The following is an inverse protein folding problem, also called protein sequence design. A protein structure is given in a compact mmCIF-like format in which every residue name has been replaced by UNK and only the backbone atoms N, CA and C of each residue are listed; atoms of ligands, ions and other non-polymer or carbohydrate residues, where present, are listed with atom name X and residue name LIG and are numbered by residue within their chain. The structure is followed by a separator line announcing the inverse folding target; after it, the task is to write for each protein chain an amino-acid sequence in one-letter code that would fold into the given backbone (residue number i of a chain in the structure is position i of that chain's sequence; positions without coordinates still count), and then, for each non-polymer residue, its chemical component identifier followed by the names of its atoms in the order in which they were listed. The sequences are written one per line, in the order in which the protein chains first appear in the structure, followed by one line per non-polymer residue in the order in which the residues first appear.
data_IF_806388691629
#
_entry.id   IF_806388691629
#
_cell.length_a   1.000
_cell.length_b   1.000
_cell.length_c   1.000
_cell.angle_alpha   90.00
_cell.angle_beta   90.00
_cell.angle_gamma   90.00
#
_symmetry.space_group_name_H-M   'P 1'
#
loop_
_entity.id
_entity.type
_entity.pdbx_description
1 polymer ?
#
# COMPACT_ATOMS: atom_id res chain seq x y z
N UNK A 1 -6.90 -34.82 47.72
CA UNK A 1 -6.76 -34.49 46.68
C UNK A 1 -7.71 -33.77 45.96
N UNK A 2 -8.31 -32.49 45.32
CA UNK A 2 -9.17 -31.92 44.76
C UNK A 2 -8.23 -31.88 42.95
N UNK A 3 -8.81 -32.62 42.30
CA UNK A 3 -8.90 -33.03 40.95
C UNK A 3 -9.00 -31.55 40.50
N UNK A 4 -8.86 -30.58 39.89
CA UNK A 4 -8.69 -29.69 39.11
C UNK A 4 -9.23 -29.88 38.10
N UNK A 5 -10.73 -29.97 38.24
CA UNK A 5 -11.84 -30.40 37.26
C UNK A 5 -11.97 -29.01 36.47
N UNK A 6 -10.75 -28.68 35.82
CA UNK A 6 -10.68 -27.47 33.95
C UNK A 6 -11.93 -27.84 33.28
N UNK A 7 -12.84 -27.90 33.42
CA UNK A 7 -14.04 -27.85 31.96
C UNK A 7 -13.22 -27.23 31.22
N UNK A 8 -13.44 -27.16 30.18
CA UNK A 8 -12.80 -26.63 28.82
C UNK A 8 -14.29 -25.56 28.77
N UNK A 9 -13.79 -24.14 29.67
CA UNK A 9 -15.09 -23.25 29.11
C UNK A 9 -15.56 -23.23 27.78
N UNK A 10 -16.91 -22.94 27.43
CA UNK A 10 -17.39 -23.20 26.33
C UNK A 10 -16.64 -22.28 25.69
N UNK A 11 -16.58 -22.47 24.12
CA UNK A 11 -15.78 -20.78 23.88
C UNK A 11 -17.29 -19.71 23.35
N UNK A 12 -17.41 -18.51 23.52
CA UNK A 12 -18.38 -17.92 22.85
C UNK A 12 -19.05 -18.11 21.90
N UNK A 13 -20.11 -18.80 21.77
CA UNK A 13 -20.68 -19.16 20.06
C UNK A 13 -20.61 -17.68 19.33
N UNK A 14 -19.71 -17.80 18.03
CA UNK A 14 -19.75 -16.42 17.09
C UNK A 14 -20.87 -16.95 16.15
N UNK A 15 -22.11 -15.62 16.45
CA UNK A 15 -23.29 -16.43 15.03
C UNK A 15 -22.34 -15.10 13.84
N UNK A 16 -22.30 -16.43 12.62
CA UNK A 16 -21.76 -15.70 11.49
C UNK A 16 -23.11 -15.35 10.93
N UNK A 17 -23.49 -13.81 11.24
CA UNK A 17 -24.58 -13.17 10.01
C UNK A 17 -23.81 -11.92 9.86
N UNK A 18 -24.73 -11.45 8.68
CA UNK A 18 -24.46 -9.69 8.15
C UNK A 18 -23.63 -8.87 8.68
N UNK A 19 -24.21 -9.10 10.11
CA UNK A 19 -23.25 -8.27 11.13
C UNK A 19 -21.90 -8.36 11.10
N UNK A 20 -21.45 -9.57 10.72
CA UNK A 20 -19.77 -10.28 10.68
C UNK A 20 -19.36 -9.66 9.64
N UNK A 21 -20.13 -9.60 8.38
CA UNK A 21 -19.32 -8.76 7.02
C UNK A 21 -19.44 -7.20 7.24
N UNK A 22 -17.61 -6.76 7.00
CA UNK A 22 -17.73 -5.38 7.13
C UNK A 22 -16.89 -5.25 5.91
N UNK A 23 -17.60 -3.63 5.28
CA UNK A 23 -17.10 -3.30 4.90
C UNK A 23 -15.93 -2.23 5.38
N UNK A 24 -14.74 -2.25 4.42
CA UNK A 24 -13.73 -1.47 4.94
C UNK A 24 -13.10 -0.60 4.16
N UNK A 25 -12.58 1.02 4.40
CA UNK A 25 -12.22 1.48 3.41
C UNK A 25 -11.18 0.75 3.12
N UNK A 26 -10.40 1.80 2.13
CA UNK A 26 -9.38 0.87 1.11
C UNK A 26 -8.23 0.97 2.02
N UNK A 27 -7.85 1.99 2.56
CA UNK A 27 -6.56 2.58 3.97
C UNK A 27 -6.55 1.80 4.85
N UNK A 28 -7.81 1.55 5.28
CA UNK A 28 -8.45 0.29 6.37
C UNK A 28 -8.11 -0.89 6.26
N UNK A 29 -8.40 -0.97 4.82
CA UNK A 29 -8.27 -2.56 4.44
C UNK A 29 -6.60 -3.23 4.36
N UNK A 30 -5.85 -1.53 3.82
CA UNK A 30 -4.36 -2.05 3.29
C UNK A 30 -3.53 -2.26 4.58
N UNK A 31 -3.99 -1.16 5.82
CA UNK A 31 -3.76 -1.36 7.17
C UNK A 31 -4.10 -2.53 7.88
N UNK A 32 -5.62 -3.17 7.91
CA UNK A 32 -5.70 -4.50 8.40
C UNK A 32 -4.78 -5.45 8.08
N UNK A 33 -4.84 -5.56 5.95
CA UNK A 33 -4.17 -6.78 5.48
C UNK A 33 -3.00 -6.16 4.67
N UNK A 34 -1.84 -5.99 5.28
CA UNK A 34 -0.88 -5.05 4.96
C UNK A 34 0.41 -6.14 3.71
N UNK A 35 0.15 -7.68 4.16
CA UNK A 35 0.53 -8.65 3.44
C UNK A 35 -0.40 -8.90 1.73
N UNK A 36 -1.14 -8.26 1.86
CA UNK A 36 -1.93 -8.33 0.51
C UNK A 36 -1.11 -7.19 -0.30
N UNK A 37 -0.72 -6.23 -0.39
CA UNK A 37 -0.37 -4.91 -1.06
C UNK A 37 1.06 -4.60 -0.76
N UNK A 38 1.86 -5.05 0.34
CA UNK A 38 2.80 -4.65 0.69
C UNK A 38 4.32 -5.81 0.74
N UNK A 39 3.18 -6.78 1.18
CA UNK A 39 3.88 -7.79 1.83
C UNK A 39 3.97 -7.87 3.67
N UNK A 40 5.64 -8.56 3.57
CA UNK A 40 6.07 -8.54 4.86
C UNK A 40 6.00 -7.24 5.99
N UNK A 41 5.83 -7.45 7.13
CA UNK A 41 6.15 -6.03 7.43
C UNK A 41 7.44 -6.64 8.23
N UNK A 42 8.57 -5.74 8.14
CA UNK A 42 9.80 -6.03 8.32
C UNK A 42 10.68 -4.60 8.89
N UNK A 43 11.70 -4.71 9.13
CA UNK A 43 12.49 -3.83 9.91
C UNK A 43 13.26 -3.51 8.45
N UNK A 44 13.20 -4.06 7.22
CA UNK A 44 14.55 -3.51 6.51
C UNK A 44 15.31 -5.04 5.98
N UNK A 45 15.44 -6.12 6.93
CA UNK A 45 16.46 -6.78 6.57
C UNK A 45 16.09 -7.62 5.82
N UNK A 46 15.18 -8.10 5.06
CA UNK A 46 14.97 -8.93 4.21
C UNK A 46 14.70 -8.05 3.12
N UNK A 47 15.16 -8.22 1.76
CA UNK A 47 14.15 -7.61 0.70
C UNK A 47 12.96 -7.86 0.38
N UNK A 48 12.07 -9.00 1.19
CA UNK A 48 10.39 -9.14 1.15
C UNK A 48 10.04 -7.84 1.70
N UNK A 49 10.88 -6.99 2.88
CA UNK A 49 10.18 -6.22 3.31
C UNK A 49 9.10 -5.49 3.07
N UNK A 50 8.11 -4.82 3.21
CA UNK A 50 7.07 -3.68 2.83
C UNK A 50 7.84 -3.05 2.67
N UNK A 51 8.84 -2.16 3.41
CA UNK A 51 9.42 -0.97 3.14
C UNK A 51 10.22 -0.78 1.92
N UNK A 52 10.60 -1.92 1.16
CA UNK A 52 11.39 -1.26 -0.15
C UNK A 52 10.10 -1.89 -1.04
N UNK A 53 9.01 -2.44 -1.47
CA UNK A 53 8.39 -2.44 -1.75
C UNK A 53 7.26 -0.71 -1.69
N UNK A 54 7.05 -0.09 -1.14
CA UNK A 54 6.56 1.42 -0.79
C UNK A 54 7.55 2.07 -1.71
N UNK A 55 9.01 1.92 -0.98
CA UNK A 55 9.84 2.41 -1.81
C UNK A 55 10.12 2.42 -3.50
N UNK A 56 9.82 0.89 -3.97
CA UNK A 56 10.04 0.69 -5.09
C UNK A 56 8.60 1.30 -5.71
N UNK A 57 7.65 0.74 -5.48
CA UNK A 57 6.26 1.56 -6.48
C UNK A 57 6.33 3.42 -6.18
N UNK A 58 6.80 3.62 -5.21
CA UNK A 58 6.94 5.50 -5.76
C UNK A 58 7.74 5.44 -6.57
N UNK A 59 9.20 4.59 -6.62
CA UNK A 59 9.93 5.42 -7.76
C UNK A 59 9.37 4.93 -9.53
N UNK A 60 8.67 3.29 -9.28
CA UNK A 60 8.19 2.99 -10.54
C UNK A 60 6.96 4.13 -11.33
N UNK A 61 6.71 4.75 -10.09
CA UNK A 61 5.37 5.96 -10.64
C UNK A 61 6.46 7.48 -11.14
N UNK A 62 7.29 7.05 -10.74
CA UNK A 62 8.45 8.46 -11.53
C UNK A 62 9.14 7.93 -12.48
N UNK A 63 9.32 6.51 -12.78
CA UNK A 63 10.08 5.87 -14.02
C UNK A 63 9.10 5.74 -15.13
N UNK A 64 7.44 5.63 -15.06
CA UNK A 64 6.35 5.68 -15.26
C UNK A 64 6.46 7.31 -16.26
N UNK A 65 6.16 7.97 -15.29
CA UNK A 65 6.33 9.57 -16.04
C UNK A 65 7.75 9.72 -16.45
N UNK A 66 8.64 9.62 -16.90
CA UNK A 66 10.02 9.40 -17.38
C UNK A 66 10.10 9.16 -19.13
N UNK A 67 9.40 8.08 -18.75
CA UNK A 67 8.89 6.91 -19.90
C UNK A 67 7.90 7.18 -21.12
N UNK A 68 7.01 8.24 -19.97
CA UNK A 68 5.95 9.28 -21.23
C UNK A 68 6.58 10.35 -21.93
N UNK A 69 7.88 10.35 -21.55
CA UNK A 69 8.48 11.50 -21.96
C UNK A 69 8.50 13.06 -21.14
N UNK A 70 8.00 12.84 -19.58
CA UNK A 70 7.74 13.84 -19.00
C UNK A 70 8.89 13.72 -17.40
N UNK A 71 9.63 14.70 -18.18
CA UNK A 71 11.02 14.89 -16.82
C UNK A 71 11.99 14.16 -17.31
N UNK A 72 13.12 14.74 -16.62
CA UNK A 72 14.32 13.79 -16.86
C UNK A 72 15.43 13.38 -15.83
N UNK A 73 14.58 13.74 -14.67
CA UNK A 73 15.44 13.13 -13.27
C UNK A 73 14.71 12.48 -11.92
N UNK A 74 15.09 12.01 -11.47
CA UNK A 74 14.22 11.68 -10.47
C UNK A 74 15.40 11.80 -9.32
N UNK A 75 15.35 12.39 -8.18
CA UNK A 75 15.66 12.33 -6.93
C UNK A 75 15.16 11.25 -5.47
N UNK A 76 15.75 10.84 -5.18
CA UNK A 76 15.60 9.89 -4.41
C UNK A 76 16.40 10.02 -2.89
N UNK A 77 15.78 10.72 -1.64
CA UNK A 77 16.40 11.46 -0.83
C UNK A 77 15.88 10.95 0.50
N UNK A 78 16.74 9.87 1.48
CA UNK A 78 16.83 9.07 2.33
C UNK A 78 17.04 9.90 3.84
N UNK A 79 16.81 10.24 4.63
CA UNK A 79 16.71 11.01 5.93
C UNK A 79 16.81 10.40 7.20
N UNK A 80 17.76 10.68 7.77
CA UNK A 80 18.10 10.22 9.29
C UNK A 80 17.02 9.87 10.29
N UNK A 81 15.74 10.74 10.74
CA UNK A 81 14.64 9.75 11.28
C UNK A 81 13.87 9.00 10.06
N UNK A 82 14.21 8.20 8.98
CA UNK A 82 13.59 6.92 8.56
C UNK A 82 12.40 7.46 7.68
N UNK A 83 12.57 8.93 7.18
CA UNK A 83 11.75 9.31 5.93
C UNK A 83 12.21 9.19 5.09
N UNK A 84 11.79 8.46 3.40
CA UNK A 84 11.90 8.78 2.65
C UNK A 84 11.09 10.01 1.52
N UNK A 85 12.16 10.76 0.57
CA UNK A 85 11.41 11.90 -0.23
C UNK A 85 12.24 11.16 -1.98
N UNK A 86 10.89 11.09 -2.41
CA UNK A 86 10.63 10.88 -3.91
C UNK A 86 10.28 11.77 -4.96
N UNK A 87 11.60 12.67 -5.70
CA UNK A 87 10.91 13.43 -6.58
C UNK A 87 11.02 13.36 -8.06
N UNK A 88 10.10 13.62 -8.66
CA UNK A 88 10.19 13.76 -10.36
C UNK A 88 9.59 14.69 -10.81
N UNK A 89 10.27 15.67 -11.82
CA UNK A 89 9.52 17.12 -12.58
C UNK A 89 8.96 16.60 -13.54
N UNK A 90 7.76 15.52 -13.13
CA UNK A 90 6.81 14.88 -14.63
C UNK A 90 5.67 16.27 -14.32
N UNK A 91 4.67 15.66 -14.80
CA UNK A 91 2.85 16.18 -14.96
C UNK A 91 2.48 16.42 -13.58
N UNK A 92 2.81 15.53 -12.29
CA UNK A 92 2.47 15.87 -11.18
C UNK A 92 1.00 14.94 -11.45
N UNK A 93 0.05 15.04 -10.14
CA UNK A 93 -1.44 14.63 -10.13
C UNK A 93 -2.11 15.87 -9.87
N UNK A 94 -2.93 15.74 -11.05
CA UNK A 94 -4.19 16.43 -11.04
C UNK A 94 -4.68 16.94 -9.76
N UNK A 95 -5.15 17.81 -8.97
CA UNK A 95 -5.39 18.41 -7.68
C UNK A 95 -6.87 17.62 -7.04
N UNK A 96 -7.80 17.79 -8.48
CA UNK A 96 -8.77 17.14 -7.93
C UNK A 96 -9.08 15.60 -7.98
N UNK A 97 -7.96 15.17 -8.33
CA UNK A 97 -7.72 13.51 -7.75
C UNK A 97 -6.76 13.01 -7.05
N UNK A 98 -6.02 14.00 -6.75
CA UNK A 98 -4.81 14.00 -5.46
C UNK A 98 -5.72 12.93 -4.04
N UNK A 99 -6.76 13.42 -3.67
CA UNK A 99 -6.41 11.97 -2.74
C UNK A 99 -6.58 11.06 -2.90
N UNK A 100 -7.63 10.49 -4.09
CA UNK A 100 -8.67 9.53 -4.14
C UNK A 100 -6.82 8.67 -4.88
N UNK A 101 -5.96 9.14 -5.72
CA UNK A 101 -4.95 8.79 -5.76
C UNK A 101 -3.89 8.44 -5.00
N UNK A 102 -3.99 8.75 -3.75
CA UNK A 102 -3.24 8.22 -2.48
C UNK A 102 -3.72 7.58 -1.72
N UNK A 103 -5.04 7.66 -1.76
CA UNK A 103 -5.88 6.85 -0.62
C UNK A 103 -6.89 5.45 -1.32
N UNK A 104 -7.31 5.79 -2.23
CA UNK A 104 -8.44 4.31 -2.76
C UNK A 104 -7.54 3.88 -4.00
N UNK A 105 -7.84 2.10 -3.75
CA UNK A 105 -7.69 1.38 -4.79
C UNK A 105 -8.04 1.59 -6.37
N UNK A 106 -7.18 0.52 -6.90
CA UNK A 106 -7.59 0.81 -8.56
C UNK A 106 -7.94 2.63 -9.11
N UNK A 107 -7.25 3.00 -8.59
CA UNK A 107 -7.35 4.64 -8.78
C UNK A 107 -5.92 5.33 -10.09
N UNK A 108 -5.73 5.99 -10.75
CA UNK A 108 -4.83 6.58 -11.53
C UNK A 108 -4.81 6.60 -13.04
N UNK A 109 -4.59 7.95 -13.49
CA UNK A 109 -3.83 7.25 -15.24
C UNK A 109 -3.54 6.22 -15.56
N UNK A 110 -3.04 5.11 -15.20
CA UNK A 110 -2.24 3.91 -15.44
C UNK A 110 -2.87 3.16 -15.94
N UNK A 111 -4.48 3.20 -16.29
CA UNK A 111 -5.26 2.71 -16.39
C UNK A 111 -6.24 3.15 -17.65
N UNK A 112 -5.70 4.33 -18.36
CA UNK A 112 -6.12 5.22 -19.45
C UNK A 112 -4.70 5.31 -19.90
N UNK A 113 -4.82 4.37 -21.41
CA UNK A 113 -3.95 4.11 -22.87
C UNK A 113 -3.27 5.46 -23.01
N UNK A 114 -4.89 6.47 -22.83
CA UNK A 114 -4.18 7.75 -23.63
C UNK A 114 -3.13 8.62 -22.96
N UNK A 115 -3.03 8.35 -21.55
CA UNK A 115 -2.29 8.84 -20.45
C UNK A 115 -0.84 8.22 -20.55
N UNK A 116 -1.16 7.10 -20.28
CA UNK A 116 0.02 6.25 -20.47
C UNK A 116 0.11 4.90 -21.57
N UNK A 117 1.40 4.95 -22.32
CA UNK A 117 1.15 3.85 -23.09
C UNK A 117 1.81 2.49 -22.57
N UNK A 118 2.74 2.60 -21.34
CA UNK A 118 3.15 1.61 -20.72
C UNK A 118 3.42 1.80 -19.59
N UNK A 119 3.16 0.87 -18.04
CA UNK A 119 3.95 1.48 -16.92
C UNK A 119 4.49 0.15 -16.34
N UNK A 120 5.58 0.40 -15.52
CA UNK A 120 6.60 -0.76 -15.03
C UNK A 120 5.65 -1.22 -13.69
N UNK A 121 4.74 -0.69 -12.95
CA UNK A 121 3.76 -0.57 -11.90
C UNK A 121 2.44 -1.15 -11.49
#
# INVERSE_FOLDING_TARGET
MAEDNLQPQPKPEVVYDESKIRHLEDTEHIRTRPGMYIGRLGDGSHAEDGIYVLLKESIDNSIDEFNEGYGKRIEVNIHDNLSAEIRDYGRGIPLGALVDAVSKLNTGGKYDTAVFTASVG
#
